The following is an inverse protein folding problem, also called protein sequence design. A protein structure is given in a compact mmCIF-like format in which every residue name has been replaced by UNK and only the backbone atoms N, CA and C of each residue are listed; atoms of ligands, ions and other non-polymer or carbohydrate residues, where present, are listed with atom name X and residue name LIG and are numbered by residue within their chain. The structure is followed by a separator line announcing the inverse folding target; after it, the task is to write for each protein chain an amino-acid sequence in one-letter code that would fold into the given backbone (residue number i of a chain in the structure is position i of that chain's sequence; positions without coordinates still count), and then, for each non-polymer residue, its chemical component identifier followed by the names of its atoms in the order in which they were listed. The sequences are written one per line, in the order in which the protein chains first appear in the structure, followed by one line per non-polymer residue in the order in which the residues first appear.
data_IF_676739669830
#
_entry.id   IF_676739669830
#
_cell.length_a   1.000
_cell.length_b   1.000
_cell.length_c   1.000
_cell.angle_alpha   90.00
_cell.angle_beta   90.00
_cell.angle_gamma   90.00
#
_symmetry.space_group_name_H-M   'P 1'
#
loop_
_entity.id
_entity.type
_entity.pdbx_description
1 polymer ?
#
# COMPACT_ATOMS: atom_id res chain seq x y z
N UNK A 1 -9.52 -2.95 -11.22
CA UNK A 1 -8.10 -4.21 -10.30
C UNK A 1 -9.35 -5.57 -9.40
N UNK A 2 -10.27 -4.83 -8.87
CA UNK A 2 -10.90 -6.08 -8.08
C UNK A 2 -11.45 -6.91 -9.43
N UNK A 3 -12.13 -6.52 -9.97
CA UNK A 3 -13.12 -7.11 -11.25
C UNK A 3 -12.32 -7.84 -12.25
N UNK A 4 -10.91 -7.24 -12.46
CA UNK A 4 -10.18 -8.06 -13.07
C UNK A 4 -9.04 -9.46 -12.69
N UNK A 5 -9.36 -9.59 -11.46
CA UNK A 5 -8.67 -10.47 -9.88
C UNK A 5 -7.01 -10.00 -10.55
N UNK A 6 -6.74 -8.80 -10.52
CA UNK A 6 -5.31 -8.20 -11.21
C UNK A 6 -4.22 -8.88 -9.63
N UNK A 7 -3.28 -9.44 -10.13
CA UNK A 7 -2.46 -9.99 -9.13
C UNK A 7 -1.75 -8.75 -8.40
N UNK A 8 -1.46 -7.43 -8.98
CA UNK A 8 -0.79 -6.38 -8.55
C UNK A 8 -2.00 -5.03 -8.74
N UNK A 9 -2.07 -4.60 -7.63
CA UNK A 9 -2.63 -2.76 -8.05
C UNK A 9 -1.22 -1.95 -7.44
N UNK A 10 -0.83 -0.60 -8.19
CA UNK A 10 0.01 -0.18 -7.73
C UNK A 10 -0.35 1.37 -7.95
N UNK A 11 -0.79 1.80 -6.61
CA UNK A 11 -0.87 3.21 -6.17
C UNK A 11 0.18 4.21 -6.00
N UNK A 12 0.59 4.90 -7.46
CA UNK A 12 1.71 5.83 -7.40
C UNK A 12 1.43 7.59 -6.50
N UNK A 13 2.50 7.79 -5.64
CA UNK A 13 1.71 8.68 -4.68
C UNK A 13 2.84 9.86 -4.37
N UNK A 14 2.83 10.60 -3.95
CA UNK A 14 3.91 11.80 -3.40
C UNK A 14 4.69 11.38 -2.35
N UNK A 15 4.24 9.80 -1.61
CA UNK A 15 5.63 9.42 -0.48
C UNK A 15 5.34 8.61 -0.39
N UNK A 16 6.73 8.22 0.01
CA UNK A 16 7.24 6.90 0.03
C UNK A 16 6.74 5.60 0.33
N UNK A 17 5.48 5.67 0.76
CA UNK A 17 4.73 4.19 1.48
C UNK A 17 3.78 4.82 2.72
N UNK A 18 3.35 4.12 3.61
CA UNK A 18 2.58 3.78 4.73
C UNK A 18 4.08 4.06 5.67
N UNK A 19 3.41 5.41 6.50
CA UNK A 19 3.98 5.25 7.91
C UNK A 19 3.80 4.95 9.08
N UNK A 20 4.69 4.00 9.95
CA UNK A 20 3.72 3.46 11.13
C UNK A 20 4.00 4.48 12.42
N UNK A 21 3.87 4.63 13.49
CA UNK A 21 3.44 5.32 14.47
C UNK A 21 5.36 6.12 14.87
N UNK A 22 6.29 4.54 14.83
CA UNK A 22 7.73 5.61 15.01
C UNK A 22 8.45 6.26 13.55
N UNK A 23 7.21 6.35 12.58
CA UNK A 23 7.75 7.37 11.61
C UNK A 23 8.44 6.67 10.06
N UNK A 24 8.38 5.27 10.21
CA UNK A 24 9.50 4.62 9.50
C UNK A 24 8.35 3.78 8.56
N UNK A 25 8.75 3.51 7.14
CA UNK A 25 8.34 3.08 6.59
C UNK A 25 7.42 1.38 6.62
N UNK A 26 6.76 1.09 6.85
CA UNK A 26 6.01 -0.02 6.76
C UNK A 26 5.98 -1.00 5.73
N UNK A 27 6.83 -2.13 5.56
CA UNK A 27 7.28 -2.55 4.29
C UNK A 27 5.97 -3.73 3.81
N UNK A 28 5.19 -3.89 4.45
CA UNK A 28 4.10 -4.91 4.35
C UNK A 28 3.17 -4.79 5.44
N UNK A 29 1.61 -4.95 5.40
CA UNK A 29 1.05 -4.90 6.36
C UNK A 29 -0.36 -5.47 5.62
N UNK A 30 -0.97 -6.20 6.62
CA UNK A 30 -2.65 -6.64 6.34
C UNK A 30 -3.33 -5.65 6.31
N UNK A 31 -4.66 -6.76 6.04
CA UNK A 31 -6.17 -5.17 6.56
C UNK A 31 -6.00 -4.68 7.38
N UNK A 32 -6.03 -6.09 8.39
CA UNK A 32 -5.99 -5.55 9.93
C UNK A 32 -5.22 -4.56 10.56
N UNK A 33 -3.97 -4.96 10.10
CA UNK A 33 -2.96 -3.73 10.65
C UNK A 33 -3.16 -2.52 9.67
N UNK A 34 -3.37 -2.74 8.50
CA UNK A 34 -4.22 -1.26 7.72
C UNK A 34 -5.23 -0.41 8.50
N UNK A 35 -6.31 -1.40 8.89
CA UNK A 35 -7.52 -0.86 9.58
C UNK A 35 -6.68 -0.13 11.39
N UNK A 36 -5.86 -0.64 11.51
CA UNK A 36 -5.69 -0.05 13.10
C UNK A 36 -4.89 0.75 12.91
N UNK A 37 -3.80 0.69 11.86
CA UNK A 37 -3.41 2.39 11.75
C UNK A 37 -4.23 3.40 11.77
N UNK A 38 -5.67 3.05 11.08
CA UNK A 38 -6.95 4.11 10.20
C UNK A 38 -7.44 4.14 11.84
N UNK A 39 -7.54 3.36 12.75
CA UNK A 39 -8.80 3.67 14.09
C UNK A 39 -7.34 4.27 15.14
N UNK A 40 -6.36 3.52 15.03
CA UNK A 40 -5.32 4.64 16.20
C UNK A 40 -4.98 5.77 15.82
N UNK A 41 -5.30 6.44 14.76
CA UNK A 41 -5.25 7.58 14.09
C UNK A 41 -3.63 7.84 13.64
N UNK A 42 -2.93 7.00 13.19
CA UNK A 42 -1.83 7.02 12.97
C UNK A 42 -1.54 7.59 11.40
N UNK A 43 -2.69 6.59 10.46
CA UNK A 43 -3.02 7.09 9.31
C UNK A 43 -3.92 8.31 9.15
N UNK A 44 -3.33 9.80 8.63
CA UNK A 44 -3.90 11.02 8.53
C UNK A 44 -4.03 11.30 7.11
N UNK A 45 -5.20 12.31 7.02
CA UNK A 45 -5.42 12.90 5.68
C UNK A 45 -5.60 12.14 4.32
N UNK A 46 -5.15 12.60 3.83
CA UNK A 46 -5.06 11.75 2.11
C UNK A 46 -4.36 10.07 2.23
N UNK A 47 -4.21 9.72 3.35
CA UNK A 47 -3.39 8.44 3.58
C UNK A 47 -4.76 7.41 4.19
N UNK A 48 -5.53 7.83 4.43
CA UNK A 48 -7.07 7.02 4.83
C UNK A 48 -7.40 6.71 3.66
N UNK A 49 -8.02 7.36 2.48
CA UNK A 49 -8.42 6.97 1.34
C UNK A 49 -8.20 6.43 0.38
N UNK A 50 -6.40 6.18 0.73
CA UNK A 50 -5.74 5.12 -0.09
C UNK A 50 -5.64 3.73 0.39
N UNK A 51 -5.90 3.82 1.79
CA UNK A 51 -4.97 2.45 2.75
C UNK A 51 -7.07 1.78 2.13
N UNK A 52 -7.94 2.54 2.24
CA UNK A 52 -9.46 2.22 2.35
C UNK A 52 -9.76 1.92 0.82
N UNK A 53 -9.13 2.59 -0.16
CA UNK A 53 -8.90 1.49 -1.46
C UNK A 53 -8.04 0.62 -1.78
N UNK A 54 -7.19 0.53 -1.15
CA UNK A 54 -6.38 -0.65 -1.02
C UNK A 54 -7.21 -1.82 -0.28
N UNK A 55 -7.57 -1.72 0.39
CA UNK A 55 -8.30 -3.05 1.38
C UNK A 55 -9.56 -3.09 0.88
N UNK A 56 -10.05 -2.45 0.16
CA UNK A 56 -11.30 -2.51 -0.61
C UNK A 56 -10.90 -3.64 -2.27
N UNK A 57 -9.73 -3.32 -2.97
CA UNK A 57 -9.36 -3.81 -3.45
C UNK A 57 -9.02 -5.37 -3.32
N UNK A 58 -8.42 -5.63 -2.46
CA UNK A 58 -8.13 -6.55 -1.76
C UNK A 58 -8.76 -7.96 -1.70
N UNK A 59 -10.09 -7.03 -0.89
CA UNK A 59 -11.27 -7.40 -0.21
C UNK A 59 -11.99 -8.15 -1.71
N UNK A 60 -12.26 -6.99 -3.06
CA UNK A 60 -12.06 -7.38 -4.34
C UNK A 60 -11.97 -8.35 -5.14
N UNK A 61 -10.86 -9.33 -4.45
CA UNK A 61 -9.79 -10.25 -5.15
C UNK A 61 -8.45 -9.95 -5.88
N UNK A 62 -7.73 -8.91 -5.60
CA UNK A 62 -6.79 -8.22 -5.95
C UNK A 62 -5.80 -8.87 -4.82
N UNK A 63 -4.97 -9.51 -5.12
CA UNK A 63 -3.83 -10.52 -4.47
C UNK A 63 -2.69 -9.34 -3.43
N UNK A 64 -2.63 -8.18 -3.93
CA UNK A 64 -2.06 -7.45 -3.03
C UNK A 64 -1.85 -5.80 -4.18
N UNK A 65 -2.11 -4.73 -3.27
CA UNK A 65 -1.85 -3.51 -3.56
C UNK A 65 -0.40 -2.83 -2.99
N UNK A 66 0.03 -2.27 -3.47
CA UNK A 66 1.35 -1.38 -3.43
C UNK A 66 1.04 0.47 -3.64
N UNK A 67 1.60 0.82 -2.49
CA UNK A 67 1.38 2.68 -1.98
C UNK A 67 3.02 2.83 -2.18
N UNK A 68 3.38 3.38 -3.52
CA UNK A 68 4.29 3.87 -3.53
C UNK A 68 5.29 5.36 -4.03
N UNK A 69 5.92 5.71 -4.22
CA UNK A 69 6.17 7.34 -4.19
C UNK A 69 6.58 7.33 -5.75
N UNK A 70 5.50 7.30 -7.10
CA UNK A 70 5.55 7.82 -8.20
C UNK A 70 6.22 8.59 -9.07
N UNK A 71 7.21 9.74 -8.03
CA UNK A 71 8.23 10.71 -8.17
C UNK A 71 9.51 10.13 -8.62
N UNK A 72 9.81 8.65 -7.95
CA UNK A 72 10.96 8.09 -7.71
C UNK A 72 11.34 7.57 -9.30
N UNK A 73 12.21 8.06 -9.71
CA UNK A 73 12.68 7.07 -11.58
C UNK A 73 12.80 5.46 -11.34
N UNK A 74 12.33 4.99 -11.69
CA UNK A 74 11.54 3.67 -12.47
C UNK A 74 11.15 3.34 -10.77
N UNK A 75 10.50 3.52 -10.45
CA UNK A 75 9.83 3.23 -8.83
C UNK A 75 9.35 1.71 -9.21
N UNK A 76 8.39 1.74 -10.23
CA UNK A 76 7.57 0.22 -10.53
C UNK A 76 8.31 -0.56 -10.91
N UNK A 77 10.13 -0.54 -11.62
CA UNK A 77 10.48 -1.32 -11.56
C UNK A 77 11.59 -2.27 -10.46
N UNK A 78 11.98 -1.19 -9.63
CA UNK A 78 12.72 -1.46 -8.31
C UNK A 78 11.14 -1.93 -7.58
N UNK A 79 10.16 -1.94 -7.71
CA UNK A 79 8.79 -2.51 -6.82
C UNK A 79 8.69 -4.10 -7.22
N UNK A 80 8.65 -4.38 -9.08
CA UNK A 80 8.57 -5.43 -9.47
C UNK A 80 10.12 -5.93 -9.56
N UNK A 81 11.21 -6.02 -9.42
CA UNK A 81 12.26 -6.88 -9.85
C UNK A 81 12.71 -6.79 -8.55
N UNK A 82 12.77 -6.35 -7.55
CA UNK A 82 13.83 -6.58 -6.38
C UNK A 82 12.68 -7.31 -5.19
N UNK A 83 13.34 -7.85 -4.11
CA UNK A 83 13.01 -8.20 -3.48
C UNK A 83 12.13 -7.45 -2.29
N UNK A 84 12.99 -6.29 -1.79
CA UNK A 84 12.57 -5.28 -0.82
C UNK A 84 11.29 -4.17 -1.01
N UNK A 85 11.03 -4.43 -2.53
CA UNK A 85 10.36 -3.32 -3.00
C UNK A 85 10.60 -1.66 -2.49
N UNK A 86 9.54 -0.92 -3.60
CA UNK A 86 10.08 0.74 -3.31
C UNK A 86 9.08 1.60 -2.34
N UNK A 87 8.02 0.77 -2.04
CA UNK A 87 7.07 1.01 -1.05
C UNK A 87 6.14 0.21 0.30
N UNK A 88 5.25 -0.14 0.09
CA UNK A 88 4.47 -0.60 1.29
C UNK A 88 3.13 -1.75 0.45
N UNK A 89 3.55 -2.75 0.65
CA UNK A 89 2.73 -4.28 0.67
C UNK A 89 0.98 -3.93 0.98
N UNK A 90 0.22 -3.69 0.86
CA UNK A 90 -0.91 -4.12 1.31
C UNK A 90 -1.86 -5.65 0.76
N UNK A 91 -2.17 -6.84 1.98
CA UNK A 91 -2.28 -7.92 1.20
C UNK A 91 -3.22 -8.50 2.12
N UNK A 92 -3.35 -9.69 2.15
CA UNK A 92 -4.83 -10.58 2.89
C UNK A 92 -4.32 -11.23 4.31
N UNK A 93 -3.20 -11.80 4.51
CA UNK A 93 -2.28 -12.13 4.91
C UNK A 93 -0.63 -12.23 4.63
#
# INVERSE_FOLDING_TARGET
AGALHAKRMLLLTDVPGVKGADGEIIRQMTLDEAQGLIDAGVATGGMIPKLETAMAAVRAGVEAVVILDGRRPHAMLVELFTEHGAGTLVKRK
#
